data_IF_758535694309
#
_entry.id   IF_758535694309
#
_cell.length_a   1.000
_cell.length_b   1.000
_cell.length_c   1.000
_cell.angle_alpha   90.00
_cell.angle_beta   90.00
_cell.angle_gamma   90.00
#
_symmetry.space_group_name_H-M   'P 1'
#
loop_
_entity.id
_entity.type
_entity.pdbx_description
1 polymer ?
#
# COMPACT_ATOMS: atom_id res chain seq x y z
N UNK A 1 -21.03 0.45 -7.96
CA UNK A 1 -19.19 1.04 -7.24
C UNK A 1 -18.58 0.90 -8.87
N UNK A 2 -17.80 1.60 -9.37
CA UNK A 2 -17.39 1.19 -10.41
C UNK A 2 -15.92 0.37 -9.85
N UNK A 3 -16.20 -0.84 -10.83
CA UNK A 3 -14.39 -1.98 -10.23
C UNK A 3 -13.11 -1.19 -9.92
N UNK A 4 -12.14 -1.56 -9.21
CA UNK A 4 -10.75 -1.42 -9.06
C UNK A 4 -9.88 -2.17 -9.43
N UNK A 5 -8.47 -1.88 -9.96
CA UNK A 5 -7.56 -2.62 -10.02
C UNK A 5 -6.20 -2.13 -9.30
N UNK A 6 -6.23 -2.67 -8.23
CA UNK A 6 -5.14 -2.62 -7.14
C UNK A 6 -3.59 -2.84 -7.67
N UNK A 7 -2.66 -1.96 -8.08
CA UNK A 7 -1.25 -2.49 -8.14
C UNK A 7 -0.47 -2.48 -7.75
N UNK A 8 -0.41 -3.04 -6.70
CA UNK A 8 0.73 -3.35 -5.32
C UNK A 8 1.91 -3.53 -5.56
N UNK A 9 2.76 -2.53 -4.96
CA UNK A 9 4.46 -2.70 -5.68
C UNK A 9 4.98 -3.28 -3.94
N UNK A 10 6.16 -4.44 -4.28
CA UNK A 10 6.26 -4.94 -3.06
C UNK A 10 7.35 -4.13 -2.31
N UNK A 11 8.17 -3.02 -2.96
CA UNK A 11 8.99 -1.93 -2.29
C UNK A 11 8.27 -0.27 -2.10
N UNK A 12 7.69 -0.20 -1.24
CA UNK A 12 6.39 0.78 -1.00
C UNK A 12 7.39 2.26 -1.33
N UNK A 13 7.89 2.42 -2.62
CA UNK A 13 8.82 3.90 -2.90
C UNK A 13 8.06 4.80 -3.47
N UNK A 14 8.02 5.50 -2.67
CA UNK A 14 7.59 6.94 -3.05
C UNK A 14 7.21 7.52 -4.44
N UNK A 15 6.13 8.10 -4.82
CA UNK A 15 5.80 8.07 -6.08
C UNK A 15 6.40 9.59 -6.55
N UNK A 16 7.03 10.23 -5.54
CA UNK A 16 7.79 11.54 -6.04
C UNK A 16 8.93 10.83 -6.62
N UNK A 17 9.68 9.71 -6.25
CA UNK A 17 10.80 9.08 -6.83
C UNK A 17 10.85 9.36 -8.44
N UNK A 18 11.71 10.07 -8.86
CA UNK A 18 11.38 10.21 -10.60
C UNK A 18 11.75 9.13 -11.02
N UNK A 19 12.62 8.13 -10.40
CA UNK A 19 13.14 6.88 -11.28
C UNK A 19 11.99 5.75 -11.43
N UNK A 20 11.16 5.69 -10.39
CA UNK A 20 10.18 5.01 -9.97
C UNK A 20 9.22 4.94 -10.49
N UNK A 21 8.85 6.60 -10.43
CA UNK A 21 7.53 7.11 -11.60
C UNK A 21 8.11 6.75 -13.09
N UNK A 22 9.02 6.70 -13.60
CA UNK A 22 9.09 6.68 -14.85
C UNK A 22 9.03 4.97 -15.16
N UNK A 23 9.66 4.00 -14.12
CA UNK A 23 9.30 2.89 -13.95
C UNK A 23 7.75 2.18 -14.17
N UNK A 24 7.11 3.27 -13.34
CA UNK A 24 5.35 2.74 -13.11
C UNK A 24 4.83 3.24 -14.79
N UNK A 25 5.52 4.46 -14.90
CA UNK A 25 5.33 4.37 -16.63
C UNK A 25 5.34 3.50 -17.98
N UNK A 26 6.41 3.24 -17.72
CA UNK A 26 7.26 2.18 -18.78
C UNK A 26 6.33 0.58 -18.34
N UNK A 27 5.93 0.53 -16.95
CA UNK A 27 4.84 -0.47 -16.76
C UNK A 27 3.35 -0.63 -17.51
N UNK A 28 2.84 0.19 -17.17
CA UNK A 28 1.60 0.88 -17.73
C UNK A 28 1.60 0.70 -18.73
N UNK A 29 2.62 1.14 -19.63
CA UNK A 29 2.39 0.84 -21.38
C UNK A 29 2.49 -0.44 -22.12
N UNK A 30 3.16 -1.07 -21.09
CA UNK A 30 3.58 -2.49 -21.55
C UNK A 30 2.85 -3.68 -21.21
N UNK A 31 2.14 -3.15 -20.16
CA UNK A 31 1.17 -4.19 -19.06
C UNK A 31 0.22 -4.64 -20.34
N UNK A 32 -0.24 -5.57 -20.66
CA UNK A 32 -0.86 -6.46 -21.34
C UNK A 32 -2.08 -7.61 -20.35
N UNK A 33 -2.53 -7.14 -19.59
CA UNK A 33 -3.37 -7.98 -18.88
C UNK A 33 -2.37 -8.97 -17.59
N UNK A 34 -1.20 -8.84 -17.39
CA UNK A 34 -0.45 -9.90 -16.19
C UNK A 34 -0.76 -9.43 -14.80
N UNK A 35 -1.03 -10.72 -14.05
CA UNK A 35 -0.87 -10.86 -12.39
C UNK A 35 0.06 -10.37 -12.09
N UNK A 36 1.12 -9.86 -12.19
CA UNK A 36 2.48 -9.73 -11.73
C UNK A 36 3.60 -9.47 -13.13
N UNK A 37 3.73 -8.14 -12.29
CA UNK A 37 5.02 -7.14 -12.84
C UNK A 37 6.18 -7.52 -12.52
N UNK A 38 7.51 -7.64 -13.21
CA UNK A 38 8.09 -7.31 -12.58
C UNK A 38 9.36 -6.26 -13.06
N UNK A 39 9.35 -4.93 -12.80
CA UNK A 39 10.68 -4.60 -12.86
C UNK A 39 12.15 -5.00 -12.51
N UNK A 40 12.82 -4.60 -13.86
CA UNK A 40 13.96 -5.64 -13.65
C UNK A 40 15.14 -4.76 -14.39
N UNK A 41 16.07 -4.16 -13.45
CA UNK A 41 17.21 -3.67 -14.07
C UNK A 41 18.05 -4.65 -14.82
N UNK A 42 18.70 -3.88 -15.85
CA UNK A 42 19.44 -4.91 -16.58
C UNK A 42 19.31 -5.96 -17.64
N UNK A 43 17.79 -5.60 -17.69
CA UNK A 43 16.52 -6.74 -18.59
C UNK A 43 16.79 -5.61 -20.10
N UNK A 44 17.06 -6.30 -20.84
CA UNK A 44 17.04 -5.56 -22.27
C UNK A 44 15.59 -5.20 -23.32
N UNK A 45 14.37 -6.51 -23.10
CA UNK A 45 13.27 -6.24 -23.51
C UNK A 45 12.29 -6.81 -22.31
N UNK A 46 11.18 -6.53 -22.86
CA UNK A 46 9.87 -6.77 -22.15
C UNK A 46 9.42 -8.90 -22.43
N UNK A 47 9.99 -9.19 -21.45
CA UNK A 47 9.75 -10.94 -21.11
C UNK A 47 8.20 -11.26 -21.18
N UNK A 48 7.78 -12.18 -21.02
CA UNK A 48 6.28 -12.90 -20.85
C UNK A 48 6.01 -14.22 -20.54
N UNK A 49 5.18 -14.25 -19.54
CA UNK A 49 5.63 -16.46 -19.43
C UNK A 49 4.28 -16.23 -19.03
N UNK A 50 3.83 -17.27 -18.18
CA UNK A 50 2.59 -18.05 -17.88
C UNK A 50 3.34 -18.99 -17.13
N UNK A 51 2.89 -19.20 -15.32
CA UNK A 51 2.75 -20.35 -13.98
C UNK A 51 1.40 -20.74 -14.17
N UNK A 52 1.50 -22.31 -14.54
CA UNK A 52 -0.13 -22.45 -13.74
C UNK A 52 -0.01 -23.18 -12.39
N UNK A 53 -0.90 -22.77 -11.57
CA UNK A 53 -0.79 -22.95 -10.12
C UNK A 53 -2.16 -23.45 -9.77
N UNK A 54 -1.82 -25.20 -9.93
CA UNK A 54 -3.23 -25.55 -9.72
C UNK A 54 -4.10 -25.67 -11.16
N UNK A 55 -5.72 -24.99 -10.82
CA UNK A 55 -6.45 -25.03 -12.00
C UNK A 55 -6.83 -23.38 -12.72
N UNK A 56 -5.43 -22.57 -11.75
CA UNK A 56 -5.02 -21.79 -12.33
C UNK A 56 -3.90 -21.21 -13.61
N UNK A 57 -3.87 -20.04 -13.89
CA UNK A 57 -3.13 -19.74 -14.57
C UNK A 57 -2.75 -18.33 -14.75
N UNK A 58 -1.47 -18.07 -13.84
CA UNK A 58 -1.14 -16.26 -13.55
C UNK A 58 -0.05 -16.08 -15.05
N UNK A 59 -0.45 -15.18 -15.10
CA UNK A 59 0.32 -14.45 -16.28
C UNK A 59 1.40 -13.29 -15.39
N UNK A 60 2.76 -13.73 -16.02
CA UNK A 60 3.88 -12.70 -15.44
C UNK A 60 4.47 -11.93 -16.67
N UNK A 61 4.92 -10.62 -15.99
CA UNK A 61 5.99 -10.18 -17.22
C UNK A 61 7.59 -9.57 -16.69
N UNK A 62 8.06 -9.21 -17.39
CA UNK A 62 9.25 -8.58 -16.48
C UNK A 62 9.40 -7.82 -17.58
N UNK A 63 9.72 -6.12 -16.85
CA UNK A 63 9.75 -5.17 -17.84
C UNK A 63 11.04 -4.25 -17.21
N UNK A 64 12.13 -4.17 -18.58
CA UNK A 64 13.35 -3.16 -18.35
C UNK A 64 13.18 -2.05 -17.64
N UNK A 65 13.75 -2.19 -16.69
CA UNK A 65 13.23 -1.02 -15.49
C UNK A 65 15.20 0.27 -14.79
N UNK A 66 14.44 0.99 -13.90
CA UNK A 66 15.93 1.48 -13.48
C UNK A 66 16.04 0.86 -12.24
N UNK A 67 15.01 0.57 -11.59
CA UNK A 67 14.64 0.43 -10.18
C UNK A 67 14.24 -1.53 -10.07
N UNK A 68 14.78 -2.24 -9.40
CA UNK A 68 14.03 -3.45 -8.67
C UNK A 68 12.97 -3.45 -8.05
N UNK A 69 11.40 -4.16 -8.82
CA UNK A 69 10.17 -4.18 -7.43
C UNK A 69 9.53 -4.98 -8.48
N UNK A 70 8.47 -6.01 -7.94
CA UNK A 70 7.46 -6.53 -7.91
C UNK A 70 6.28 -5.86 -7.65
N UNK A 71 5.21 -5.91 -8.97
CA UNK A 71 4.16 -5.56 -8.83
C UNK A 71 3.43 -6.44 -8.95
N UNK A 72 2.43 -6.84 -7.50
CA UNK A 72 0.92 -7.88 -8.16
C UNK A 72 0.07 -6.85 -8.39
N UNK A 73 -0.60 -7.46 -9.38
CA UNK A 73 -2.23 -6.44 -9.97
C UNK A 73 -3.26 -7.44 -9.50
N UNK A 74 -3.85 -6.96 -9.06
CA UNK A 74 -4.84 -7.10 -8.10
C UNK A 74 -6.19 -6.31 -8.69
N UNK A 75 -7.31 -7.38 -9.45
CA UNK A 75 -8.69 -6.76 -9.63
C UNK A 75 -9.33 -7.50 -8.58
N UNK A 76 -10.42 -5.74 -8.39
CA UNK A 76 -11.16 -6.46 -7.11
C UNK A 76 -12.64 -5.69 -7.57
N UNK A 77 -13.68 -6.82 -7.46
CA UNK A 77 -15.41 -7.06 -8.02
C UNK A 77 -15.57 -5.82 -7.02
N UNK A 78 -16.69 -5.31 -7.50
CA UNK A 78 -17.42 -4.27 -6.30
C UNK A 78 -18.04 -4.82 -5.19
N UNK A 79 -17.75 -6.02 -4.74
CA UNK A 79 -18.21 -6.46 -3.22
C UNK A 79 -16.94 -6.66 -2.46
N UNK A 80 -15.95 -6.18 -3.09
CA UNK A 80 -14.73 -6.32 -2.08
C UNK A 80 -13.96 -7.67 -2.44
N UNK A 81 -14.39 -8.55 -3.13
CA UNK A 81 -13.67 -10.05 -3.62
C UNK A 81 -12.76 -9.57 -4.98
N UNK A 82 -11.56 -10.11 -4.44
CA UNK A 82 -10.01 -9.93 -5.32
C UNK A 82 -9.79 -11.27 -6.02
N UNK A 83 -8.60 -10.95 -6.88
CA UNK A 83 -7.99 -12.47 -7.52
C UNK A 83 -6.40 -11.24 -8.36
N UNK A 84 -5.30 -11.75 -8.20
CA UNK A 84 -5.21 -12.90 -7.60
C UNK A 84 -5.52 -12.81 -5.34
N UNK A 85 -5.68 -13.90 -5.00
CA UNK A 85 -6.23 -13.79 -3.73
C UNK A 85 -4.16 -13.71 -2.76
N UNK A 86 -3.66 -14.28 -3.79
CA UNK A 86 -2.40 -14.34 -2.97
C UNK A 86 -1.18 -13.44 -3.67
N UNK A 87 -0.06 -13.44 -3.15
CA UNK A 87 1.14 -12.25 -3.63
C UNK A 87 0.97 -11.06 -2.10
N UNK A 88 2.69 -11.00 -2.69
CA UNK A 88 2.64 -9.89 -1.78
C UNK A 88 2.48 -8.60 -2.24
N UNK A 89 1.79 -7.54 -1.43
CA UNK A 89 1.59 -7.12 0.24
C UNK A 89 0.22 -7.59 0.24
N UNK A 90 0.16 -8.66 0.05
CA UNK A 90 -1.60 -8.76 0.35
C UNK A 90 -1.97 -9.64 1.86
N UNK A 91 -2.41 -9.29 2.42
CA UNK A 91 -2.45 -10.27 3.75
C UNK A 91 -3.36 -11.83 3.41
N UNK A 92 -2.88 -12.93 3.67
CA UNK A 92 -3.13 -14.26 3.08
C UNK A 92 -4.89 -14.57 4.10
N UNK A 93 -5.05 -13.73 5.04
CA UNK A 93 -5.95 -14.28 6.36
C UNK A 93 -7.34 -13.52 5.68
N UNK A 94 -6.81 -12.60 4.81
CA UNK A 94 -8.36 -11.92 3.89
C UNK A 94 -9.12 -13.07 2.95
N UNK A 95 -8.55 -13.99 2.55
CA UNK A 95 -9.02 -15.00 2.02
C UNK A 95 -9.60 -14.38 0.53
N UNK A 96 -8.88 -13.51 0.02
CA UNK A 96 -9.57 -12.99 -1.22
C UNK A 96 -10.46 -11.77 -0.99
N UNK A 97 -10.72 -11.36 0.06
CA UNK A 97 -11.69 -10.38 0.25
C UNK A 97 -11.16 -9.10 0.86
N UNK A 98 -11.12 -8.06 0.60
CA UNK A 98 -11.04 -6.47 1.17
C UNK A 98 -11.73 -6.23 3.02
N UNK A 99 -11.28 -6.24 3.71
CA UNK A 99 -11.83 -5.85 4.81
C UNK A 99 -12.51 -4.32 4.91
N UNK A 100 -14.12 -4.53 4.85
CA UNK A 100 -15.00 -3.26 4.68
C UNK A 100 -14.00 -2.26 5.89
N UNK A 101 -13.74 -2.18 6.88
CA UNK A 101 -12.87 -1.08 8.10
C UNK A 101 -11.33 -0.85 7.75
N UNK A 102 -11.14 -1.23 6.52
CA UNK A 102 -9.39 -1.18 6.29
C UNK A 102 -9.08 0.46 6.79
N UNK A 103 -9.63 1.40 5.89
CA UNK A 103 -9.20 2.96 6.19
C UNK A 103 -9.25 3.42 7.61
N UNK A 104 -10.61 2.52 8.48
CA UNK A 104 -10.44 2.42 10.04
C UNK A 104 -9.19 2.48 10.55
N UNK A 105 -8.95 1.14 10.47
CA UNK A 105 -7.85 0.26 11.00
C UNK A 105 -6.47 1.16 10.96
N UNK A 106 -6.32 2.17 9.48
CA UNK A 106 -5.86 3.03 9.03
C UNK A 106 -4.99 4.03 9.95
N UNK A 107 -6.45 4.29 9.91
CA UNK A 107 -6.15 6.24 10.17
C UNK A 107 -6.21 5.88 12.07
N UNK A 108 -6.55 4.32 12.59
CA UNK A 108 -6.78 4.20 14.11
C UNK A 108 -5.04 3.84 14.53
N UNK A 109 -4.25 3.36 13.92
CA UNK A 109 -2.93 2.57 13.60
C UNK A 109 -2.09 3.63 15.04
N UNK A 110 -1.93 3.72 15.59
CA UNK A 110 -1.20 4.70 16.40
C UNK A 110 -0.09 3.79 17.07
N UNK A 111 0.49 2.12 16.76
CA UNK A 111 1.08 1.23 17.60
C UNK A 111 2.08 0.66 16.63
N UNK A 112 2.93 1.53 16.26
CA UNK A 112 4.01 1.39 15.16
C UNK A 112 5.62 1.69 16.00
N UNK A 113 6.25 0.72 15.57
CA UNK A 113 8.05 0.37 16.00
C UNK A 113 8.66 1.40 15.22
N UNK A 114 9.79 1.83 15.43
CA UNK A 114 10.81 1.54 14.58
C UNK A 114 11.74 0.88 14.87
N UNK A 115 12.36 -0.17 13.75
CA UNK A 115 13.28 -0.86 14.00
C UNK A 115 14.57 -0.49 13.00
N UNK A 116 16.03 -1.04 13.20
CA UNK A 116 16.93 -0.88 11.84
C UNK A 116 16.44 -1.46 10.54
N UNK A 117 16.54 -0.43 9.55
CA UNK A 117 16.16 -1.61 8.13
C UNK A 117 16.73 -2.23 7.95
N UNK A 118 16.72 -3.38 7.19
CA UNK A 118 17.34 -4.43 6.67
C UNK A 118 18.11 -3.38 5.76
N UNK A 119 19.70 -4.43 5.74
CA UNK A 119 20.66 -3.98 4.53
C UNK A 119 20.53 -5.06 3.35
N UNK A 120 19.56 -5.78 3.52
CA UNK A 120 19.35 -7.41 2.63
C UNK A 120 18.33 -7.74 2.56
N UNK A 121 17.30 -8.13 1.38
CA UNK A 121 16.47 -9.30 1.25
C UNK A 121 16.52 -10.19 0.46
N UNK A 122 16.20 -11.55 0.65
CA UNK A 122 16.10 -12.77 0.06
C UNK A 122 14.58 -12.61 -0.74
N UNK A 123 14.61 -12.45 -2.17
CA UNK A 123 13.82 -12.33 -3.14
C UNK A 123 13.55 -13.70 -4.39
N UNK A 124 13.03 -14.30 -4.54
CA UNK A 124 12.75 -15.05 -5.48
C UNK A 124 12.64 -14.06 -7.17
N UNK A 125 13.70 -14.28 -7.70
CA UNK A 125 13.73 -12.76 -8.70
C UNK A 125 13.63 -14.38 -10.15
N UNK A 126 12.88 -13.59 -10.98
CA UNK A 126 13.12 -14.67 -12.07
C UNK A 126 14.07 -14.22 -13.24
N UNK A 127 14.78 -15.87 -13.84
CA UNK A 127 15.84 -15.71 -14.47
C UNK A 127 15.69 -16.49 -15.84
N UNK A 128 15.61 -16.19 -16.99
CA UNK A 128 15.47 -16.28 -18.40
C UNK A 128 16.82 -17.74 -18.92
N UNK A 129 16.22 -18.30 -19.47
CA UNK A 129 16.84 -19.36 -19.87
C UNK A 129 16.19 -19.94 -21.60
N UNK A 130 16.69 -20.05 -22.74
CA UNK A 130 16.29 -19.81 -24.14
C UNK A 130 15.04 -19.56 -23.86
N UNK A 131 14.14 -21.16 -23.02
CA UNK A 131 12.53 -21.36 -23.54
C UNK A 131 12.10 -21.58 -22.00
N UNK A 132 12.44 -21.27 -20.94
CA UNK A 132 12.64 -21.48 -19.82
C UNK A 132 12.37 -20.24 -18.84
N UNK A 133 11.40 -20.24 -17.43
CA UNK A 133 11.62 -19.35 -16.64
C UNK A 133 11.89 -19.66 -15.31
N UNK A 134 13.26 -19.70 -14.60
CA UNK A 134 13.65 -19.87 -13.59
C UNK A 134 13.69 -19.41 -12.66
N UNK A 135 13.15 -19.21 -11.27
CA UNK A 135 13.29 -18.41 -10.32
C UNK A 135 14.34 -18.92 -8.93
N UNK A 136 15.12 -17.97 -8.62
CA UNK A 136 16.40 -18.06 -8.15
C UNK A 136 16.29 -17.43 -6.73
N UNK A 137 16.60 -17.81 -5.41
CA UNK A 137 16.34 -16.61 -4.82
C UNK A 137 17.85 -16.30 -4.63
N UNK A 138 17.58 -14.45 -4.35
CA UNK A 138 18.60 -13.87 -4.64
C UNK A 138 18.38 -12.66 -3.46
N UNK A 139 19.81 -13.19 -2.88
CA UNK A 139 20.36 -11.77 -2.31
C UNK A 139 20.45 -10.44 -2.71
N UNK A 140 19.50 -9.30 -2.19
CA UNK A 140 19.81 -8.06 -2.82
C UNK A 140 20.26 -7.34 -1.98
N UNK A 141 20.95 -6.44 -2.12
CA UNK A 141 21.54 -5.27 -1.22
C UNK A 141 20.48 -3.89 -1.37
N UNK A 142 20.00 -3.80 0.38
CA UNK A 142 19.08 -2.50 -0.24
C UNK A 142 19.99 -1.13 0.22
N UNK A 143 20.50 -0.38 -0.93
CA UNK A 143 20.76 0.82 -0.56
C UNK A 143 19.98 1.62 0.25
N UNK A 144 20.48 2.38 1.35
CA UNK A 144 19.49 2.95 2.17
C UNK A 144 18.83 4.06 1.50
N UNK A 145 17.47 4.81 1.78
CA UNK A 145 16.74 5.55 1.72
C UNK A 145 16.84 6.85 1.88
N UNK A 146 15.83 8.25 1.50
CA UNK A 146 16.11 9.09 2.47
C UNK A 146 15.90 8.53 3.75
N UNK A 147 17.54 9.76 4.38
CA UNK A 147 17.24 9.77 5.85
C UNK A 147 16.84 11.26 6.52
N UNK A 148 17.47 11.22 7.76
CA UNK A 148 16.88 12.51 8.74
C UNK A 148 18.32 12.54 9.57
N UNK A 149 19.32 13.42 9.05
CA UNK A 149 19.90 13.74 10.03
C UNK A 149 20.04 13.83 11.62
N UNK A 150 20.84 13.11 12.24
CA UNK A 150 20.47 13.64 13.99
C UNK A 150 21.12 15.07 14.24
N UNK A 151 20.20 15.75 15.17
CA UNK A 151 20.47 16.75 15.37
C UNK A 151 20.83 16.90 17.04
N UNK A 152 20.04 16.21 17.72
CA UNK A 152 20.36 15.90 18.75
C UNK A 152 20.51 14.67 19.67
N UNK A 153 21.58 14.29 20.50
CA UNK A 153 21.33 12.79 21.46
C UNK A 153 21.36 13.35 22.60
N UNK A 154 20.54 12.41 23.63
CA UNK A 154 20.37 13.06 25.07
C UNK A 154 20.73 11.15 25.91
N UNK A 155 22.06 11.85 25.78
CA UNK A 155 23.25 10.79 26.86
C UNK A 155 22.16 9.97 27.77
N UNK A 156 21.66 10.61 28.68
CA UNK A 156 20.81 10.19 29.68
C UNK A 156 19.46 9.18 29.85
N UNK A 157 19.08 9.87 28.39
CA UNK A 157 17.23 9.32 27.85
C UNK A 157 17.91 8.25 27.02
N UNK A 158 18.98 8.17 26.35
CA UNK A 158 19.44 7.24 25.06
C UNK A 158 18.18 7.85 23.82
N UNK A 159 17.86 9.25 24.10
CA UNK A 159 16.76 9.90 22.70
C UNK A 159 17.82 10.44 22.02
N UNK A 160 17.52 10.17 20.78
CA UNK A 160 17.71 10.60 19.46
C UNK A 160 16.61 11.33 18.83
N UNK A 161 17.08 13.13 18.78
CA UNK A 161 16.45 14.00 17.46
C UNK A 161 16.78 14.05 16.27
N UNK A 162 15.72 13.88 15.56
CA UNK A 162 16.14 13.46 13.97
C UNK A 162 15.49 15.02 13.71
N UNK A 163 16.19 15.43 12.38
CA UNK A 163 15.61 16.90 11.95
C UNK A 163 15.65 16.59 10.34
N UNK A 164 14.64 17.10 9.70
CA UNK A 164 14.76 17.59 8.14
C UNK A 164 15.38 18.40 7.69
N UNK A 165 15.64 19.43 8.83
CA UNK A 165 16.42 20.94 8.38
C UNK A 165 17.29 21.20 9.76
N UNK A 166 18.20 22.09 9.85
CA UNK A 166 18.54 22.56 11.11
C UNK A 166 18.11 24.11 11.55
N UNK A 167 17.18 24.54 10.58
CA UNK A 167 16.45 25.63 10.77
C UNK A 167 15.28 25.83 11.33
N UNK A 168 15.30 25.87 12.72
CA UNK A 168 14.07 26.20 13.36
C UNK A 168 12.39 26.98 12.94
N UNK A 169 13.14 27.85 12.29
CA UNK A 169 12.35 29.07 11.42
C UNK A 169 11.62 28.34 9.85
N UNK A 170 11.95 27.04 9.52
CA UNK A 170 11.78 27.04 8.24
C UNK A 170 10.31 26.03 8.53
N UNK A 171 9.12 27.33 8.53
CA UNK A 171 7.33 27.71 8.12
C UNK A 171 7.02 26.55 7.25
N UNK A 172 8.03 25.79 6.35
CA UNK A 172 7.72 25.56 5.33
C UNK A 172 6.63 23.83 5.43
N UNK A 173 5.29 23.94 4.98
CA UNK A 173 4.65 22.98 5.31
C UNK A 173 5.36 21.38 4.37
N UNK A 174 5.59 20.43 5.15
CA UNK A 174 6.21 19.30 4.61
C UNK A 174 5.53 18.82 3.68
N UNK A 175 5.41 18.16 2.52
CA UNK A 175 5.25 17.61 1.70
C UNK A 175 5.39 15.98 1.28
N UNK A 176 6.65 15.74 1.07
CA UNK A 176 7.03 14.37 1.71
C UNK A 176 8.51 14.55 1.91
N UNK A 177 8.46 14.26 3.08
CA UNK A 177 9.82 13.98 3.88
C UNK A 177 10.72 13.73 3.51
N UNK A 178 10.73 12.13 2.25
CA UNK A 178 11.54 11.82 1.94
C UNK A 178 12.44 12.33 0.43
N UNK A 179 11.21 13.02 -0.48
CA UNK A 179 11.99 14.14 -1.61
C UNK A 179 12.44 14.90 -0.93
N UNK A 180 12.38 15.87 -0.02
CA UNK A 180 12.55 17.10 0.39
C UNK A 180 14.18 16.59 1.50
N UNK A 181 14.38 15.27 1.87
CA UNK A 181 15.67 15.03 2.85
C UNK A 181 16.46 14.36 1.59
N UNK A 182 16.36 13.73 0.17
CA UNK A 182 16.90 13.65 -0.21
C UNK A 182 17.42 14.60 -1.15
N UNK A 183 16.92 15.60 -1.87
CA UNK A 183 17.09 17.26 -2.28
C UNK A 183 17.72 17.52 -1.14
N UNK A 184 17.67 17.98 0.06
CA UNK A 184 18.58 19.03 1.01
C UNK A 184 20.12 18.21 1.14
N UNK A 185 19.80 16.68 1.48
CA UNK A 185 21.03 16.05 2.17
C UNK A 185 21.28 15.45 1.07
N UNK A 186 20.93 15.05 -0.13
CA UNK A 186 21.61 14.12 -0.85
C UNK A 186 21.25 12.64 -0.32
N UNK A 187 21.63 11.68 -1.10
CA UNK A 187 21.83 10.40 -1.12
C UNK A 187 22.30 10.19 0.06
N UNK A 188 22.14 8.95 0.89
CA UNK A 188 22.98 8.19 2.29
C UNK A 188 23.71 6.83 1.53
N UNK A 189 24.30 6.59 2.19
CA UNK A 189 25.34 5.47 1.93
C UNK A 189 25.37 4.43 3.22
N UNK A 190 25.42 3.22 3.57
CA UNK A 190 26.05 2.45 4.76
C UNK A 190 27.06 2.96 5.44
N UNK A 191 27.32 3.44 6.80
CA UNK A 191 28.40 3.62 7.21
C UNK A 191 29.37 2.18 7.57
N UNK A 192 30.01 2.35 6.61
CA UNK A 192 31.18 1.21 6.73
C UNK A 192 31.92 0.80 7.72
N UNK A 193 31.83 1.93 8.75
CA UNK A 193 32.24 1.01 10.35
C UNK A 193 31.50 1.08 11.08
N UNK A 194 30.64 0.09 11.27
CA UNK A 194 29.61 -0.46 12.48
C UNK A 194 30.31 -0.49 13.46
N UNK A 195 30.18 0.25 14.74
CA UNK A 195 30.77 0.22 15.83
C UNK A 195 29.97 -0.76 16.68
N UNK A 196 28.90 -0.64 16.35
CA UNK A 196 27.90 -1.31 17.28
C UNK A 196 26.89 -2.23 16.19
N UNK A 197 26.87 -3.97 16.13
CA UNK A 197 26.38 -4.48 15.55
C UNK A 197 24.31 -4.45 15.36
N UNK A 198 24.09 -3.26 16.04
CA UNK A 198 22.18 -3.72 16.26
C UNK A 198 22.12 -2.10 15.40
N UNK A 199 23.26 -0.75 15.76
CA UNK A 199 22.51 0.15 15.05
C UNK A 199 22.97 0.57 13.58
N UNK A 200 21.91 0.56 12.56
CA UNK A 200 22.16 0.85 11.13
C UNK A 200 22.48 2.33 11.08
N UNK A 201 23.42 2.93 10.90
CA UNK A 201 24.06 4.30 10.51
C UNK A 201 23.79 4.44 9.29
N UNK A 202 23.88 5.36 8.65
CA UNK A 202 23.92 5.62 7.00
C UNK A 202 24.55 7.41 7.44
N UNK A 203 25.44 7.46 6.05
CA UNK A 203 26.39 8.45 6.19
C UNK A 203 25.89 9.52 4.70
N UNK A 204 25.61 10.18 4.77
CA UNK A 204 25.27 11.35 4.01
C UNK A 204 27.09 12.29 2.85
N UNK A 205 26.76 12.41 1.71
CA UNK A 205 28.28 13.05 1.21
C UNK A 205 28.73 14.27 1.91
N UNK A 206 28.16 14.93 3.08
CA UNK A 206 28.90 15.75 3.54
C UNK A 206 29.08 15.33 5.29
N UNK A 207 28.87 14.03 5.20
CA UNK A 207 29.44 12.61 6.88
C UNK A 207 28.35 13.06 7.56
N UNK A 208 27.22 13.45 7.59
CA UNK A 208 26.02 13.57 7.94
C UNK A 208 25.70 12.66 8.82
N UNK A 209 25.44 11.83 9.63
CA UNK A 209 25.12 10.66 10.45
C UNK A 209 23.68 10.73 10.61
N UNK A 210 22.47 9.52 10.42
CA UNK A 210 21.63 9.18 10.31
C UNK A 210 21.34 7.87 11.14
N UNK A 211 20.63 7.72 11.16
CA UNK A 211 19.59 5.65 11.88
C UNK A 211 18.86 5.74 9.97
N UNK A 212 19.33 4.34 9.59
CA UNK A 212 18.11 4.49 8.40
C UNK A 212 16.98 3.32 9.61
N UNK A 213 16.14 3.59 9.51
CA UNK A 213 14.80 3.13 10.23
C UNK A 213 14.18 2.57 9.45
N UNK A 214 13.28 1.19 9.51
CA UNK A 214 12.10 0.49 9.00
C UNK A 214 11.05 0.83 9.72
N UNK A 215 9.65 0.92 9.04
CA UNK A 215 8.07 1.40 10.69
C UNK A 215 7.93 -0.17 10.69
N UNK A 216 7.76 -0.95 11.85
CA UNK A 216 7.37 -2.00 12.50
C UNK A 216 6.29 -1.77 12.76
N UNK A 217 4.85 -2.02 11.60
CA UNK A 217 3.33 -2.28 11.67
C UNK A 217 3.11 -3.24 12.39
N UNK A 218 2.06 -2.97 13.10
CA UNK A 218 1.12 -4.49 13.27
C UNK A 218 -0.03 -4.83 12.20
N UNK A 219 -0.13 -6.33 12.51
CA UNK A 219 -1.57 -6.60 11.26
C UNK A 219 -2.45 -5.84 11.30
N UNK A 220 -3.21 -5.76 9.76
CA UNK A 220 -2.57 -6.01 8.69
C UNK A 220 -1.65 -5.45 8.02
N UNK A 221 -0.93 -4.25 8.65
CA UNK A 221 -0.17 -3.67 7.68
C UNK A 221 0.93 -4.16 7.81
N UNK A 222 1.44 -4.78 8.84
CA UNK A 222 3.30 -5.49 8.40
C UNK A 222 2.86 -6.15 6.84
N UNK A 223 1.89 -7.01 6.61
CA UNK A 223 1.91 -7.62 5.02
C UNK A 223 1.47 -7.22 4.01
N UNK A 224 1.17 -5.67 4.23
CA UNK A 224 0.99 -4.59 3.58
C UNK A 224 2.03 -3.60 3.20
N UNK A 225 3.02 -3.95 4.52
CA UNK A 225 4.26 -2.71 3.81
C UNK A 225 5.34 -3.59 4.43
N UNK A 226 6.10 -4.94 3.42
CA UNK A 226 6.83 -5.80 3.84
C UNK A 226 8.02 -5.18 4.63
N UNK A 227 8.58 -4.32 3.93
CA UNK A 227 9.35 -3.29 3.70
C UNK A 227 9.57 -2.28 4.62
N UNK A 228 8.07 -2.10 5.56
CA UNK A 228 7.82 -1.04 6.82
C UNK A 228 7.50 -0.03 6.03
N UNK A 229 7.82 0.41 4.94
CA UNK A 229 7.95 1.80 4.32
C UNK A 229 8.49 2.71 4.57
N UNK A 230 8.17 3.96 4.22
CA UNK A 230 8.83 5.00 4.94
C UNK A 230 8.38 6.19 5.52
N UNK A 231 9.03 7.67 5.55
CA UNK A 231 8.18 8.48 6.35
C UNK A 231 7.53 8.80 5.64
N UNK A 232 7.33 9.23 4.45
CA UNK A 232 6.50 9.36 3.59
C UNK A 232 4.79 8.49 3.66
N UNK A 233 4.95 7.13 4.07
CA UNK A 233 3.62 6.90 4.21
C UNK A 233 3.06 6.88 5.65
N UNK A 234 4.01 7.58 6.79
CA UNK A 234 3.35 8.18 7.74
C UNK A 234 2.81 9.63 7.29
N UNK A 235 3.94 10.24 6.72
CA UNK A 235 3.58 11.40 6.29
C UNK A 235 1.84 11.63 5.93
N UNK A 236 1.53 10.62 4.62
CA UNK A 236 0.42 10.44 4.32
C UNK A 236 -0.92 10.20 5.03
N UNK A 237 -0.35 9.21 6.30
CA UNK A 237 -1.42 8.78 6.99
C UNK A 237 -1.78 9.81 7.74
N UNK A 238 -0.71 10.61 8.24
CA UNK A 238 -1.28 11.57 9.36
C UNK A 238 -1.97 12.96 8.40
N UNK A 239 -1.68 12.92 7.59
CA UNK A 239 -2.46 14.60 6.52
C UNK A 239 -3.58 13.79 6.49
N UNK A 240 -3.90 12.23 5.84
CA UNK A 240 -5.36 11.28 5.97
C UNK A 240 -6.14 11.97 7.02
N UNK A 241 -5.63 11.66 8.43
CA UNK A 241 -6.22 12.06 9.59
C UNK A 241 -6.50 13.26 9.61
N UNK A 242 -6.03 14.38 9.19
CA UNK A 242 -5.68 16.27 9.74
C UNK A 242 -7.35 16.18 8.60
N UNK A 243 -7.22 15.59 7.37
CA UNK A 243 -8.18 15.82 6.32
C UNK A 243 -9.39 15.07 7.02
N UNK A 244 -9.34 13.64 7.13
CA UNK A 244 -11.22 13.31 8.50
C UNK A 244 -11.40 13.91 9.35
N UNK A 245 -10.59 15.29 10.18
CA UNK A 245 -10.96 15.80 11.10
C UNK A 245 -11.82 16.93 10.46
N UNK A 246 -11.35 17.59 9.48
CA UNK A 246 -11.89 18.91 9.04
C UNK A 246 -12.53 18.55 7.28
N UNK A 247 -13.48 17.55 7.60
CA UNK A 247 -13.35 17.11 6.14
C UNK A 247 -14.44 18.29 5.03
N UNK A 248 -14.81 18.96 5.54
CA UNK A 248 -16.00 19.94 5.01
C UNK A 248 -14.37 20.72 4.04
N UNK A 249 -13.72 21.41 5.01
CA UNK A 249 -12.71 22.21 4.45
C UNK A 249 -11.74 21.55 3.90
N UNK A 250 -11.50 20.31 3.97
CA UNK A 250 -10.21 19.27 2.74
C UNK A 250 -11.01 18.27 1.92
N UNK A 251 -12.79 18.53 1.61
CA UNK A 251 -12.83 17.66 0.18
C UNK A 251 -12.25 18.07 -0.69
N UNK A 252 -11.75 18.90 -1.23
CA UNK A 252 -11.13 19.52 -2.69
C UNK A 252 -8.75 18.72 -2.40
N UNK A 253 -8.79 18.68 -1.10
CA UNK A 253 -7.59 17.68 -0.72
C UNK A 253 -7.23 16.53 -1.03
N UNK A 254 -8.89 16.13 -0.12
CA UNK A 254 -8.67 14.71 -0.05
C UNK A 254 -8.88 14.39 -1.63
N UNK A 255 -9.91 14.67 -2.29
CA UNK A 255 -9.96 14.48 -4.39
C UNK A 255 -8.52 14.44 -4.93
N UNK A 256 -7.62 15.53 -4.16
CA UNK A 256 -6.49 15.53 -5.48
C UNK A 256 -5.56 14.53 -4.84
N UNK A 257 -5.47 14.35 -3.57
CA UNK A 257 -4.55 13.40 -3.20
C UNK A 257 -4.92 11.22 -3.66
N UNK A 258 -6.34 11.36 -3.77
CA UNK A 258 -6.59 10.27 -4.19
C UNK A 258 -6.31 10.01 -5.68
N UNK A 259 -6.10 11.39 -6.53
CA UNK A 259 -6.43 11.83 -7.85
C UNK A 259 -4.91 11.69 -8.27
N UNK A 260 -4.23 11.25 -7.43
CA UNK A 260 -2.52 11.30 -7.36
C UNK A 260 -1.88 9.65 -7.93
N UNK A 261 -3.01 8.89 -6.77
CA UNK A 261 -2.72 7.27 -7.01
C UNK A 261 -3.93 6.71 -8.06
N UNK A 262 -4.60 7.55 -8.64
CA UNK A 262 -5.34 6.89 -8.92
C UNK A 262 -5.69 6.58 -10.75
N UNK A 263 -5.33 6.36 -11.56
CA UNK A 263 -5.41 6.70 -13.26
C UNK A 263 -6.69 5.59 -14.08
N UNK A 264 -7.15 5.72 -14.93
CA UNK A 264 -8.29 5.13 -15.59
C UNK A 264 -7.05 3.59 -15.98
N UNK A 265 -7.56 2.68 -16.37
CA UNK A 265 -6.99 1.19 -16.70
C UNK A 265 -8.59 0.42 -17.15
N UNK A 266 -8.12 -0.65 -17.19
CA UNK A 266 -8.97 -1.97 -17.97
C UNK A 266 -8.72 -3.48 -17.35
N UNK A 267 -10.08 -4.11 -17.35
CA UNK A 267 -9.26 -5.61 -17.18
C UNK A 267 -10.44 -6.30 -17.64
N UNK A 268 -11.12 -7.51 -17.70
CA UNK A 268 -12.14 -8.30 -18.01
C UNK A 268 -13.26 -8.65 -16.86
N UNK A 269 -14.09 -9.64 -17.24
CA UNK A 269 -15.19 -10.08 -16.60
C UNK A 269 -14.86 -11.22 -15.92
N UNK A 270 -13.57 -12.24 -16.37
CA UNK A 270 -12.92 -13.26 -15.95
C UNK A 270 -12.61 -12.80 -14.66
N UNK A 271 -11.63 -11.88 -15.01
CA UNK A 271 -11.04 -11.29 -13.58
C UNK A 271 -11.72 -10.82 -12.64
N UNK A 272 -12.67 -10.03 -12.71
CA UNK A 272 -13.61 -9.22 -11.65
C UNK A 272 -14.62 -10.21 -11.12
N UNK A 273 -14.99 -11.59 -12.31
CA UNK A 273 -16.24 -12.27 -11.43
C UNK A 273 -15.87 -13.48 -11.82
N UNK A 274 -15.67 -13.90 -12.19
CA UNK A 274 -14.89 -15.61 -12.62
C UNK A 274 -14.13 -15.97 -11.56
N UNK A 275 -12.83 -15.50 -11.60
CA UNK A 275 -11.72 -15.46 -10.80
C UNK A 275 -12.03 -15.53 -9.05
N UNK A 276 -12.79 -13.77 -9.18
CA UNK A 276 -13.10 -13.81 -7.31
C UNK A 276 -13.80 -14.82 -6.63
N UNK A 277 -15.29 -14.96 -7.94
CA UNK A 277 -16.47 -16.13 -7.15
C UNK A 277 -15.75 -17.14 -6.52
N UNK A 278 -15.10 -18.40 -7.97
CA UNK A 278 -14.69 -18.77 -8.24
C UNK A 278 -13.77 -19.44 -6.64
N UNK A 279 -12.31 -18.32 -6.24
CA UNK A 279 -11.89 -18.39 -5.01
C UNK A 279 -12.77 -18.42 -3.73
N UNK A 280 -13.66 -17.53 -3.77
CA UNK A 280 -14.20 -16.96 -2.45
C UNK A 280 -15.71 -17.83 -2.22
N UNK A 281 -16.45 -18.17 -3.30
CA UNK A 281 -17.73 -18.46 -2.91
C UNK A 281 -17.67 -20.36 -3.50
N UNK A 282 -16.83 -20.78 -4.55
CA UNK A 282 -16.82 -21.95 -5.10
C UNK A 282 -17.46 -21.71 -6.42
N UNK A 283 -17.32 -23.34 -6.77
CA UNK A 283 -17.79 -23.27 -8.34
C UNK A 283 -19.46 -23.20 -8.67
N UNK A 284 -20.18 -24.11 -7.75
CA UNK A 284 -21.76 -23.84 -7.48
C UNK A 284 -22.09 -22.47 -7.37
N UNK A 285 -21.85 -21.90 -6.69
CA UNK A 285 -22.12 -20.44 -6.70
C UNK A 285 -21.95 -18.90 -7.73
N UNK A 286 -20.18 -19.50 -8.24
CA UNK A 286 -20.22 -19.15 -9.77
C UNK A 286 -21.57 -19.60 -10.74
N UNK A 287 -21.06 -20.77 -11.25
CA UNK A 287 -22.48 -21.15 -11.94
C UNK A 287 -23.71 -20.84 -11.95
N UNK A 288 -24.08 -20.45 -10.95
CA UNK A 288 -25.45 -19.57 -10.62
C UNK A 288 -25.89 -18.45 -10.76
N UNK A 289 -24.65 -17.88 -10.30
CA UNK A 289 -24.70 -16.35 -10.85
C UNK A 289 -24.11 -16.02 -11.97
N UNK A 290 -23.91 -16.52 -12.85
CA UNK A 290 -23.41 -16.83 -14.50
C UNK A 290 -25.19 -17.03 -15.34
N UNK A 291 -25.66 -17.65 -14.70
CA UNK A 291 -27.35 -18.08 -15.23
C UNK A 291 -27.66 -17.03 -14.94
N UNK A 292 -28.23 -16.50 -13.77
CA UNK A 292 -28.96 -15.40 -13.03
C UNK A 292 -28.15 -14.08 -13.80
N UNK A 293 -27.11 -13.80 -14.82
CA UNK A 293 -26.93 -12.98 -15.13
C UNK A 293 -26.10 -12.58 -16.40
N UNK A 294 -26.53 -13.67 -16.83
CA UNK A 294 -25.78 -13.80 -18.42
C UNK A 294 -26.64 -15.08 -19.51
N UNK A 295 -27.63 -15.29 -18.67
CA UNK A 295 -28.27 -16.43 -19.18
C UNK A 295 -27.47 -17.30 -19.79
N UNK A 296 -26.41 -18.15 -18.90
CA UNK A 296 -25.74 -19.00 -19.74
C UNK A 296 -26.11 -20.02 -18.66
N UNK A 297 -26.55 -21.14 -19.21
CA UNK A 297 -27.08 -22.32 -18.59
C UNK A 297 -25.70 -23.91 -18.91
N UNK A 298 -24.81 -23.87 -17.55
CA UNK A 298 -23.63 -24.86 -17.97
C UNK A 298 -23.82 -26.23 -16.68
N UNK A 299 -23.50 -27.10 -16.32
CA UNK A 299 -23.46 -27.53 -15.16
C UNK A 299 -22.11 -27.82 -14.55
N UNK A 300 -21.09 -27.15 -15.52
CA UNK A 300 -19.64 -27.34 -15.14
C UNK A 300 -18.72 -25.89 -15.22
N UNK A 301 -17.57 -25.77 -14.63
CA UNK A 301 -16.74 -25.04 -15.29
C UNK A 301 -16.07 -25.35 -16.56
N UNK A 302 -15.79 -26.66 -16.62
CA UNK A 302 -15.45 -26.80 -18.00
C UNK A 302 -16.48 -26.36 -19.23
N UNK A 303 -17.92 -26.98 -18.75
CA UNK A 303 -19.00 -26.10 -19.97
C UNK A 303 -18.81 -24.89 -20.47
N UNK A 304 -18.62 -24.21 -19.32
CA UNK A 304 -18.94 -22.39 -18.95
C UNK A 304 -17.84 -22.26 -19.90
N UNK A 305 -16.14 -22.48 -19.65
CA UNK A 305 -15.21 -22.17 -20.53
C UNK A 305 -14.80 -22.85 -22.28
N UNK A 306 -15.88 -23.34 -22.48
CA UNK A 306 -16.16 -24.24 -23.81
C UNK A 306 -17.27 -23.28 -24.72
N UNK A 307 -18.24 -22.78 -23.78
CA UNK A 307 -19.54 -22.15 -24.11
C UNK A 307 -19.01 -21.02 -25.23
N UNK A 308 -19.78 -20.99 -25.98
CA UNK A 308 -19.71 -20.00 -27.29
C UNK A 308 -19.42 -18.96 -26.82
N UNK A 309 -20.45 -18.28 -25.93
CA UNK A 309 -20.76 -16.75 -26.03
C UNK A 309 -19.40 -16.53 -24.52
N UNK A 310 -18.47 -17.66 -24.08
CA UNK A 310 -17.59 -17.09 -23.20
C UNK A 310 -16.26 -16.15 -23.58
N UNK A 311 -15.86 -16.17 -24.77
CA UNK A 311 -14.72 -15.34 -24.95
C UNK A 311 -15.38 -14.10 -25.46
N UNK A 312 -16.46 -13.94 -25.65
CA UNK A 312 -17.43 -12.73 -26.22
C UNK A 312 -17.48 -11.72 -24.51
N UNK A 313 -17.83 -12.60 -24.21
CA UNK A 313 -18.45 -12.12 -22.76
C UNK A 313 -17.72 -11.33 -21.65
N UNK A 314 -16.80 -12.66 -20.84
CA UNK A 314 -15.72 -12.21 -19.98
C UNK A 314 -14.43 -12.43 -20.69
N UNK A 315 -13.95 -12.11 -21.73
CA UNK A 315 -12.76 -11.39 -21.99
C UNK A 315 -12.81 -10.14 -22.71
N UNK A 316 -14.41 -9.17 -22.69
CA UNK A 316 -14.34 -8.12 -23.03
C UNK A 316 -13.92 -7.40 -22.36
N UNK A 317 -13.22 -6.31 -22.69
CA UNK A 317 -12.24 -5.04 -21.82
C UNK A 317 -13.48 -4.09 -21.12
N UNK A 318 -13.17 -4.35 -19.31
CA UNK A 318 -13.97 -3.40 -18.72
C UNK A 318 -13.41 -2.28 -17.93
N UNK A 319 -13.71 -1.24 -18.03
CA UNK A 319 -12.86 -0.05 -17.31
C UNK A 319 -12.90 -0.13 -16.10
N UNK A 320 -11.74 -0.12 -15.40
CA UNK A 320 -11.34 0.25 -14.13
C UNK A 320 -10.81 1.47 -13.69
N UNK A 321 -11.02 1.64 -12.35
CA UNK A 321 -10.19 2.68 -12.07
C UNK A 321 -9.10 1.63 -11.07
N UNK A 322 -7.86 2.14 -12.06
CA UNK A 322 -6.63 1.59 -11.12
C UNK A 322 -6.27 2.63 -9.91
N UNK A 323 -5.40 1.80 -9.39
CA UNK A 323 -5.11 2.02 -7.73
C UNK A 323 -3.88 2.08 -7.75
N UNK A 324 -2.93 2.87 -7.11
CA UNK A 324 -1.37 2.69 -7.09
C UNK A 324 -0.95 2.25 -5.41
N UNK A 325 -0.99 1.09 -5.04
CA UNK A 325 -0.07 0.70 -3.37
C UNK A 325 -1.56 1.05 -3.37
N UNK A 326 -1.37 0.26 -1.56
CA UNK A 326 -2.27 0.45 -0.44
C UNK A 326 -2.46 1.99 -0.10
N UNK A 327 -1.31 2.65 -0.18
CA UNK A 327 -1.40 3.74 0.37
C UNK A 327 -2.82 4.80 -0.68
N UNK A 328 -2.54 5.04 -1.66
CA UNK A 328 -3.12 4.93 -3.02
C UNK A 328 -4.73 4.49 -2.72
N UNK A 329 -4.98 3.30 -1.82
CA UNK A 329 -5.95 2.33 -1.72
C UNK A 329 -7.03 3.24 -0.49
N UNK A 330 -5.90 3.45 0.30
CA UNK A 330 -6.84 4.20 1.57
C UNK A 330 -7.07 5.97 1.45
N UNK A 331 -6.36 6.43 0.36
CA UNK A 331 -6.78 7.83 0.04
C UNK A 331 -7.86 7.87 -0.80
N UNK A 332 -8.02 6.27 -2.06
CA UNK A 332 -9.21 6.25 -2.78
C UNK A 332 -10.53 5.85 -2.22
N UNK A 333 -9.87 5.05 -0.80
CA UNK A 333 -11.21 4.56 0.05
C UNK A 333 -11.79 6.15 0.71
N UNK A 334 -11.28 6.73 0.89
CA UNK A 334 -11.55 8.14 2.24
C UNK A 334 -12.16 9.23 1.22
N UNK A 335 -11.84 9.36 0.31
CA UNK A 335 -11.94 10.04 -1.34
C UNK A 335 -13.92 9.75 -1.32
N UNK A 336 -13.70 8.06 -1.51
CA UNK A 336 -15.00 7.89 -1.94
C UNK A 336 -16.15 8.06 -0.84
N UNK A 337 -15.53 7.46 -0.05
CA UNK A 337 -16.36 7.71 1.20
C UNK A 337 -17.55 9.49 1.27
N UNK A 338 -15.90 10.34 1.52
CA UNK A 338 -15.97 11.88 1.86
C UNK A 338 -17.26 12.43 0.60
N UNK A 339 -16.54 12.07 -1.06
CA UNK A 339 -16.78 12.65 -2.04
C UNK A 339 -17.98 12.18 -2.64
N UNK A 340 -17.81 10.86 -2.80
CA UNK A 340 -18.86 9.69 -3.23
C UNK A 340 -19.94 10.14 -2.77
N UNK A 341 -19.92 9.06 -1.76
CA UNK A 341 -20.90 8.69 -1.04
C UNK A 341 -21.70 9.65 0.33
N UNK A 342 -21.20 10.91 -0.04
CA UNK A 342 -20.97 12.11 1.49
C UNK A 342 -21.66 11.81 2.61
N UNK A 343 -20.65 10.85 3.11
CA UNK A 343 -20.91 10.15 4.42
C UNK A 343 -19.70 10.86 5.21
N UNK A 344 -20.03 11.56 6.41
CA UNK A 344 -19.05 12.24 7.79
C UNK A 344 -18.54 11.17 8.52
N UNK A 345 -17.95 11.54 8.38
CA UNK A 345 -16.75 10.71 9.59
C UNK A 345 -16.96 11.66 11.19
N UNK A 346 -16.79 10.79 12.08
CA UNK A 346 -16.52 11.77 13.12
C UNK A 346 -14.89 11.55 13.97
N UNK A 347 -14.43 11.83 14.46
CA UNK A 347 -12.87 11.84 15.09
C UNK A 347 -13.03 12.43 16.65
N UNK A 348 -12.06 11.85 17.00
CA UNK A 348 -12.06 12.27 18.55
C UNK A 348 -11.29 13.47 18.75
N UNK A 349 -11.71 14.41 19.04
CA UNK A 349 -11.46 15.55 19.61
C UNK A 349 -9.74 15.50 20.67
N UNK A 350 -9.43 14.54 20.77
CA UNK A 350 -8.11 14.43 21.97
C UNK A 350 -7.32 13.77 20.98
N UNK A 351 -7.35 12.67 20.62
CA UNK A 351 -6.73 11.88 19.52
C UNK A 351 -6.64 11.98 17.81
N UNK A 352 -7.63 12.06 17.61
CA UNK A 352 -7.79 12.82 16.16
C UNK A 352 -8.27 11.13 15.50
N UNK A 353 -8.12 9.67 16.45
CA UNK A 353 -8.84 8.86 15.39
C UNK A 353 -10.46 8.86 15.02
N UNK A 354 -10.86 8.09 14.23
CA UNK A 354 -11.77 7.99 13.76
C UNK A 354 -13.14 7.10 14.92
N UNK A 355 -14.01 7.77 15.30
CA UNK A 355 -15.12 6.87 16.44
C UNK A 355 -16.22 6.77 15.56
N UNK A 356 -16.81 5.57 16.51
CA UNK A 356 -18.18 5.24 15.89
C UNK A 356 -18.98 5.45 17.39
N UNK A 357 -20.62 5.98 17.24
CA UNK A 357 -21.69 5.94 17.69
C UNK A 357 -22.60 6.79 17.63
N UNK A 358 -23.41 7.81 19.35
CA UNK A 358 -24.32 7.99 19.24
C UNK A 358 -24.06 9.96 18.53
N UNK A 359 -25.26 10.38 18.11
CA UNK A 359 -25.27 11.98 17.52
C UNK A 359 -24.21 12.43 18.56
N UNK A 360 -23.44 13.84 18.95
CA UNK A 360 -22.57 14.27 19.56
C UNK A 360 -21.17 13.50 20.64
N UNK A 361 -20.67 12.23 20.30
CA UNK A 361 -20.18 11.74 20.10
C UNK A 361 -18.55 12.62 20.14
N UNK A 362 -17.65 12.87 20.68
CA UNK A 362 -16.49 13.80 20.88
C UNK A 362 -15.45 13.26 21.12
N UNK A 363 -15.25 12.33 21.51
CA UNK A 363 -14.12 11.64 22.63
C UNK A 363 -14.49 9.57 21.98
N UNK A 364 -12.99 9.27 22.29
CA UNK A 364 -12.90 7.90 22.01
C UNK A 364 -13.46 6.96 23.46
N UNK A 365 -14.34 6.11 23.34
CA UNK A 365 -14.46 4.89 24.43
C UNK A 365 -13.70 4.06 24.35
N UNK A 366 -13.59 2.77 25.56
CA UNK A 366 -12.47 1.89 25.41
C UNK A 366 -12.44 1.03 23.94
N UNK A 367 -13.34 0.51 23.40
CA UNK A 367 -13.55 0.07 22.35
C UNK A 367 -12.63 0.72 21.07
N UNK A 368 -12.54 1.64 20.82
CA UNK A 368 -12.39 2.84 20.04
C UNK A 368 -10.29 3.45 20.26
N UNK A 369 -10.25 3.60 21.42
CA UNK A 369 -8.94 3.72 21.81
C UNK A 369 -8.99 3.89 23.82
N UNK A 370 -8.44 2.81 23.77
CA UNK A 370 -8.48 2.60 25.68
C UNK A 370 -7.54 3.46 26.07
N UNK A 371 -6.23 3.82 25.12
CA UNK A 371 -5.38 4.44 25.86
C UNK A 371 -5.78 6.07 26.03
N UNK A 372 -6.58 6.64 24.90
CA UNK A 372 -6.93 7.93 24.73
C UNK A 372 -7.81 8.18 25.72
N UNK A 373 -8.82 7.01 25.96
CA UNK A 373 -10.07 6.56 27.02
C UNK A 373 -9.59 7.18 28.20
N UNK A 374 -8.60 6.48 28.36
CA UNK A 374 -7.67 6.23 29.89
C UNK A 374 -6.89 7.67 30.41
N UNK A 375 -6.71 8.07 29.34
CA UNK A 375 -5.64 9.67 28.91
C UNK A 375 -6.79 10.96 29.54
N UNK A 376 -8.22 10.66 28.85
CA UNK A 376 -9.34 11.49 29.13
C UNK A 376 -9.57 11.58 30.54
N UNK A 377 -10.00 10.14 31.20
CA UNK A 377 -10.67 9.98 32.44
C UNK A 377 -9.52 10.60 33.63
N UNK A 378 -8.77 10.37 33.16
CA UNK A 378 -7.18 11.04 33.95
C UNK A 378 -7.09 12.63 34.32
N UNK A 379 -7.34 12.90 32.87
CA UNK A 379 -7.80 14.26 33.23
C UNK A 379 -9.44 15.25 33.48
N UNK A 380 -10.00 14.63 33.34
CA UNK A 380 -11.46 15.02 33.51
C UNK A 380 -10.85 14.55 35.39
N UNK A 381 -11.18 13.75 36.17
CA UNK A 381 -10.52 13.35 37.45
C UNK A 381 -9.44 14.77 38.08
N UNK A 382 -8.41 15.05 37.17
CA UNK A 382 -8.14 16.25 37.57
C UNK A 382 -8.60 17.87 37.44
N UNK A 383 -9.25 17.57 36.44
CA UNK A 383 -10.17 18.72 36.53
C UNK A 383 -11.04 19.08 37.76
N UNK A 384 -12.00 18.29 37.87
CA UNK A 384 -12.84 18.08 39.26
C UNK A 384 -11.95 18.41 40.24
N UNK A 385 -10.68 17.94 40.81
CA UNK A 385 -10.51 18.20 41.80
C UNK A 385 -9.53 19.42 42.28
N UNK A 386 -9.45 20.07 40.60
CA UNK A 386 -9.16 21.69 41.00
C UNK A 386 -10.12 22.63 40.67
N UNK A 387 -11.77 22.23 40.63
CA UNK A 387 -12.66 22.82 41.76
C UNK A 387 -13.19 22.75 42.93
#
# INVERSE_FOLDING_TARGET
MKPIQLWLPFFNKSWDTPSFSRDIQRAQRNWLGEDRIWLLPGLNEVKRWSKSVSIFKYHECAIPSETLNCITVVNVSKDGAFYPPIGNPIPEKWKGIIPTNLLNLWLNSSNFGFVSAKKTINLPLPFFKENEVIYKEVEIGLTPGPSFPISEFDEETHEVVLKLTSDENSSVEIISPEAESLKLNGPYQWDNQPTEETLNLVINKDGKKSFHSAILWNEPFFRMFPDGGGMDLLNHRNLMKNCARDIEKNRSKIKLQANNFTKEGWTNLEALIIAPTLMTKGPESLLFDIEGSFNIEVDNLRELLDHPKYKEIFKEKVPVTRIFGWEGYLWWELNKIVNIENKFMKTCSLCGNIIYGKKGKTFCNQEDNLDCYRKRKRLDKRRERKK
#
